data_IF_115216148899
#
_entry.id   IF_115216148899
#
_cell.length_a   1.000
_cell.length_b   1.000
_cell.length_c   1.000
_cell.angle_alpha   90.00
_cell.angle_beta   90.00
_cell.angle_gamma   90.00
#
_symmetry.space_group_name_H-M   'P 1'
#
loop_
_entity.id
_entity.type
_entity.pdbx_description
1 polymer ?
#
# COMPACT_ATOMS: atom_id res chain seq x y z
N UNK A 1 31.74 6.29 -25.34
CA UNK A 1 33.11 5.55 -24.81
C UNK A 1 32.31 4.11 -24.20
N UNK A 2 31.71 2.96 -24.57
CA UNK A 2 30.80 2.15 -24.42
C UNK A 2 31.38 1.31 -23.02
N UNK A 3 30.72 1.22 -22.07
CA UNK A 3 30.54 0.52 -21.20
C UNK A 3 29.65 -0.76 -21.39
N UNK A 4 30.48 -1.79 -21.27
CA UNK A 4 30.27 -3.21 -21.64
C UNK A 4 30.18 -3.95 -20.32
N UNK A 5 29.43 -3.13 -19.65
CA UNK A 5 28.85 -3.74 -18.41
C UNK A 5 28.61 -5.05 -18.31
N UNK A 6 30.04 -6.47 -18.70
CA UNK A 6 29.82 -8.16 -19.34
C UNK A 6 29.18 -8.77 -18.00
N UNK A 7 28.25 -8.10 -17.36
CA UNK A 7 27.03 -8.88 -16.77
C UNK A 7 26.10 -9.89 -17.40
N UNK A 8 26.27 -11.37 -17.01
CA UNK A 8 25.58 -12.24 -17.37
C UNK A 8 24.15 -11.32 -17.24
N UNK A 9 23.75 -11.47 -18.50
CA UNK A 9 21.81 -11.16 -18.75
C UNK A 9 21.22 -12.24 -18.17
N UNK A 10 20.70 -11.87 -16.96
CA UNK A 10 19.63 -13.37 -16.41
C UNK A 10 18.20 -13.32 -17.07
N UNK A 11 17.76 -14.00 -17.71
CA UNK A 11 16.54 -13.83 -18.07
C UNK A 11 15.48 -15.40 -17.35
N UNK A 12 14.29 -14.13 -17.58
CA UNK A 12 12.83 -14.59 -17.07
C UNK A 12 12.71 -15.86 -17.58
N UNK A 13 12.51 -16.92 -17.19
CA UNK A 13 12.22 -18.54 -18.20
C UNK A 13 10.75 -19.09 -17.39
N UNK A 14 10.22 -18.32 -16.23
CA UNK A 14 9.14 -19.13 -15.70
C UNK A 14 8.14 -17.94 -14.93
N UNK A 15 7.09 -17.96 -15.43
CA UNK A 15 6.03 -17.34 -14.30
C UNK A 15 5.00 -18.40 -13.95
N UNK A 16 4.36 -18.36 -12.97
CA UNK A 16 3.71 -18.65 -12.19
C UNK A 16 2.67 -18.11 -11.02
N UNK A 17 1.31 -18.42 -11.63
CA UNK A 17 0.11 -18.10 -10.47
C UNK A 17 -0.70 -18.66 -9.45
N UNK A 18 -0.60 -18.02 -8.36
CA UNK A 18 -1.70 -18.88 -7.22
C UNK A 18 -2.68 -17.90 -6.45
N UNK A 19 -3.46 -18.48 -6.60
CA UNK A 19 -4.92 -17.70 -6.05
C UNK A 19 -5.42 -17.90 -4.07
N UNK A 20 -4.62 -17.14 -3.55
CA UNK A 20 -3.78 -17.68 -2.32
C UNK A 20 -5.46 -17.01 -1.71
N UNK A 21 -5.86 -17.79 -0.62
CA UNK A 21 -7.02 -16.93 -0.17
C UNK A 21 -6.99 -17.58 1.71
N UNK A 22 -7.06 -16.63 2.58
CA UNK A 22 -7.54 -16.04 3.42
C UNK A 22 -9.14 -16.12 4.59
N UNK A 23 -9.30 -17.21 5.13
CA UNK A 23 -10.91 -17.25 5.39
C UNK A 23 -11.04 -16.07 6.80
N UNK A 24 -10.50 -14.92 6.69
CA UNK A 24 -10.68 -13.51 7.70
C UNK A 24 -12.10 -13.42 7.97
N UNK A 25 -12.69 -13.55 7.50
CA UNK A 25 -14.40 -13.45 7.06
C UNK A 25 -15.03 -13.96 8.84
N UNK A 26 -14.09 -15.55 8.82
CA UNK A 26 -14.45 -16.11 10.02
C UNK A 26 -14.15 -15.65 11.38
N UNK A 27 -13.44 -14.74 11.73
CA UNK A 27 -12.90 -14.42 12.56
C UNK A 27 -13.48 -12.40 12.77
N UNK A 28 -14.26 -11.98 11.67
CA UNK A 28 -14.51 -10.50 11.44
C UNK A 28 -13.61 -9.77 10.98
N UNK A 29 -12.22 -10.43 10.98
CA UNK A 29 -11.16 -9.30 10.52
C UNK A 29 -11.10 -8.78 9.14
N UNK A 30 -10.66 -7.32 9.41
CA UNK A 30 -10.68 -6.52 7.69
C UNK A 30 -12.53 -6.61 7.87
N UNK A 31 -13.36 -6.75 8.35
CA UNK A 31 -14.34 -6.41 7.77
C UNK A 31 -15.12 -4.54 8.44
N UNK A 32 -15.77 -3.98 7.57
CA UNK A 32 -16.22 -2.53 7.37
C UNK A 32 -17.64 -2.77 7.18
N UNK A 33 -17.84 -1.38 6.94
CA UNK A 33 -19.71 -0.97 5.97
C UNK A 33 -19.74 -1.35 4.79
N UNK A 34 -18.83 -1.73 4.14
CA UNK A 34 -19.31 -1.50 2.58
C UNK A 34 -18.69 -3.53 2.30
N UNK A 35 -17.83 -3.87 3.33
CA UNK A 35 -17.57 -5.21 3.20
C UNK A 35 -17.62 -6.46 4.47
N UNK A 36 -18.59 -6.72 4.88
CA UNK A 36 -19.17 -7.59 5.88
C UNK A 36 -18.14 -8.70 6.08
N UNK A 37 -17.78 -9.25 5.16
CA UNK A 37 -17.58 -10.85 5.18
C UNK A 37 -16.13 -10.70 4.52
N UNK A 38 -14.81 -9.81 4.44
CA UNK A 38 -14.13 -10.48 3.43
C UNK A 38 -12.82 -11.80 3.58
N UNK A 39 -12.30 -12.34 2.77
CA UNK A 39 -11.55 -13.13 2.79
C UNK A 39 -10.21 -12.64 2.18
N UNK A 40 -9.31 -12.15 2.84
CA UNK A 40 -8.30 -12.08 2.61
C UNK A 40 -7.30 -12.37 1.53
N UNK A 41 -7.08 -12.33 0.19
CA UNK A 41 -6.84 -12.92 -0.85
C UNK A 41 -5.53 -12.59 -1.60
N UNK A 42 -4.47 -12.96 -1.85
CA UNK A 42 -3.11 -12.67 -3.00
C UNK A 42 -3.31 -13.49 -4.20
N UNK A 43 -3.77 -12.29 -5.11
CA UNK A 43 -3.39 -12.98 -6.50
C UNK A 43 -1.90 -13.21 -6.73
N UNK A 44 -1.06 -14.17 -6.50
CA UNK A 44 0.20 -13.83 -6.09
C UNK A 44 0.65 -14.64 -7.55
N UNK A 45 2.22 -14.40 -7.67
CA UNK A 45 3.19 -14.69 -8.97
C UNK A 45 4.43 -14.56 -8.53
N UNK A 46 5.01 -15.63 -9.10
CA UNK A 46 6.20 -16.36 -9.33
C UNK A 46 6.99 -15.82 -10.04
N UNK A 47 8.48 -15.38 -10.01
CA UNK A 47 8.74 -15.34 -11.48
C UNK A 47 10.47 -16.13 -11.00
N UNK A 48 10.75 -17.08 -12.07
CA UNK A 48 11.82 -17.48 -11.96
C UNK A 48 13.14 -17.32 -13.44
N UNK A 49 14.17 -17.16 -12.67
CA UNK A 49 15.35 -16.93 -14.23
C UNK A 49 15.94 -18.10 -14.01
N UNK A 50 17.03 -17.90 -15.12
CA UNK A 50 17.74 -18.79 -15.37
C UNK A 50 18.88 -19.63 -14.77
N UNK A 51 19.40 -18.82 -14.24
CA UNK A 51 19.90 -18.78 -12.77
C UNK A 51 19.47 -19.38 -11.53
N UNK A 52 18.20 -20.16 -11.53
CA UNK A 52 17.32 -20.23 -10.31
C UNK A 52 17.12 -18.98 -9.38
N UNK A 53 17.24 -18.19 -9.86
CA UNK A 53 16.34 -17.03 -8.80
C UNK A 53 15.05 -17.16 -8.57
N UNK A 54 13.96 -16.40 -7.62
CA UNK A 54 12.75 -16.29 -7.72
C UNK A 54 12.36 -14.98 -7.16
N UNK A 55 11.82 -14.66 -8.24
CA UNK A 55 10.85 -12.88 -7.75
C UNK A 55 9.21 -13.08 -7.46
N UNK A 56 9.27 -12.76 -5.81
CA UNK A 56 7.93 -12.71 -5.55
C UNK A 56 6.80 -11.34 -5.86
N UNK A 57 5.54 -11.22 -6.06
CA UNK A 57 4.69 -10.17 -5.93
C UNK A 57 3.09 -10.85 -6.16
N UNK A 58 2.23 -10.16 -5.61
CA UNK A 58 1.13 -10.55 -6.03
C UNK A 58 0.49 -8.87 -6.06
N UNK A 59 -1.25 -9.28 -6.34
CA UNK A 59 -2.46 -8.12 -6.00
C UNK A 59 -3.21 -8.51 -5.00
N UNK A 60 -3.24 -7.47 -4.24
CA UNK A 60 -4.54 -7.35 -3.05
C UNK A 60 -5.66 -8.00 -3.44
N UNK A 61 -6.68 -8.79 -2.64
CA UNK A 61 -8.28 -8.65 -3.24
C UNK A 61 -8.79 -9.20 -1.32
N UNK A 62 -10.22 -9.20 -1.93
CA UNK A 62 -10.86 -9.79 -0.57
C UNK A 62 -11.89 -10.98 -0.80
N UNK A 63 -11.37 -11.80 -1.40
CA UNK A 63 -11.82 -13.16 -2.07
C UNK A 63 -12.38 -12.89 -3.37
N UNK A 64 -13.70 -12.82 -3.29
CA UNK A 64 -14.38 -12.95 -4.87
C UNK A 64 -13.76 -12.36 -5.92
N UNK A 65 -13.62 -12.90 -6.57
CA UNK A 65 -12.62 -12.27 -7.93
C UNK A 65 -10.98 -12.08 -8.32
N UNK A 66 -10.48 -12.70 -6.82
CA UNK A 66 -9.09 -13.33 -6.79
C UNK A 66 -8.61 -14.55 -8.44
N UNK A 67 -9.77 -14.89 -8.83
CA UNK A 67 -9.62 -15.95 -9.95
C UNK A 67 -9.08 -15.37 -11.30
N UNK A 68 -10.14 -14.05 -11.49
CA UNK A 68 -10.32 -13.09 -12.41
C UNK A 68 -8.82 -12.27 -12.33
N UNK A 69 -8.49 -12.23 -11.16
CA UNK A 69 -7.11 -11.10 -11.12
C UNK A 69 -5.82 -12.10 -11.03
N UNK A 70 -5.92 -13.59 -10.94
CA UNK A 70 -4.70 -14.28 -11.30
C UNK A 70 -4.87 -14.73 -12.74
N UNK A 71 -5.81 -14.92 -13.84
CA UNK A 71 -6.22 -14.48 -14.52
C UNK A 71 -5.61 -13.61 -16.04
N UNK A 72 -5.69 -12.23 -14.98
CA UNK A 72 -5.17 -11.37 -16.01
C UNK A 72 -3.50 -10.99 -15.68
N UNK A 73 -2.95 -11.66 -14.27
CA UNK A 73 -1.45 -11.58 -14.53
C UNK A 73 -1.11 -12.67 -15.29
N UNK A 74 -1.63 -14.07 -15.37
CA UNK A 74 -1.21 -14.95 -16.28
C UNK A 74 -1.05 -14.15 -17.71
N UNK A 75 -2.13 -13.40 -18.50
CA UNK A 75 -1.71 -12.72 -19.51
C UNK A 75 -0.49 -11.82 -19.81
N UNK A 76 -0.02 -11.28 -18.65
CA UNK A 76 1.24 -10.87 -18.87
C UNK A 76 2.19 -11.65 -19.03
N UNK A 77 2.16 -12.64 -18.85
CA UNK A 77 3.70 -13.88 -19.30
C UNK A 77 3.79 -13.37 -20.21
N UNK A 78 4.06 -13.06 -21.44
CA UNK A 78 4.37 -12.31 -22.71
C UNK A 78 5.59 -11.35 -22.58
N UNK A 79 5.52 -10.52 -21.46
CA UNK A 79 6.10 -9.21 -21.74
C UNK A 79 7.31 -9.52 -20.65
N UNK A 80 7.59 -10.58 -19.97
CA UNK A 80 8.23 -11.14 -18.67
C UNK A 80 9.21 -11.84 -19.44
N UNK A 81 8.44 -12.63 -20.12
CA UNK A 81 9.50 -14.47 -20.49
C UNK A 81 10.59 -13.77 -21.46
N UNK A 82 11.41 -14.43 -21.28
CA UNK A 82 13.15 -14.13 -21.68
C UNK A 82 13.46 -12.86 -21.93
N UNK A 83 12.78 -11.85 -21.01
CA UNK A 83 13.45 -10.11 -20.99
C UNK A 83 14.03 -10.79 -19.53
N UNK A 84 15.20 -9.23 -19.34
CA UNK A 84 16.27 -9.04 -18.53
C UNK A 84 15.34 -8.86 -17.37
N UNK A 85 15.99 -8.65 -16.03
CA UNK A 85 15.42 -8.03 -14.89
C UNK A 85 15.70 -6.33 -14.65
N UNK A 86 17.23 -6.33 -15.37
CA UNK A 86 17.65 -5.08 -15.11
C UNK A 86 16.30 -3.85 -15.48
N UNK A 87 15.99 -4.10 -16.49
CA UNK A 87 15.13 -3.32 -17.21
C UNK A 87 13.76 -2.75 -16.61
N UNK A 88 13.88 -2.50 -15.29
CA UNK A 88 12.55 -2.16 -14.86
C UNK A 88 11.64 -1.20 -15.61
N UNK A 89 12.16 0.06 -15.85
CA UNK A 89 11.60 0.90 -16.50
C UNK A 89 10.70 0.75 -17.89
N UNK A 90 11.56 -0.16 -18.39
CA UNK A 90 10.98 -0.70 -20.05
C UNK A 90 10.38 -1.35 -19.93
N UNK A 91 10.17 -2.46 -19.04
CA UNK A 91 9.09 -3.59 -18.88
C UNK A 91 7.71 -3.09 -18.69
N UNK A 92 7.81 -2.09 -17.48
CA UNK A 92 6.78 -1.60 -16.82
C UNK A 92 5.98 -0.71 -18.28
N UNK A 93 7.08 0.28 -18.95
CA UNK A 93 6.53 1.17 -19.83
C UNK A 93 5.32 0.48 -21.15
N UNK A 94 6.04 -0.92 -21.22
CA UNK A 94 5.90 -1.51 -21.94
C UNK A 94 4.38 -2.33 -22.25
N UNK A 95 3.81 -2.93 -20.51
CA UNK A 95 2.91 -3.57 -19.96
C UNK A 95 1.73 -2.35 -19.96
N UNK A 96 2.20 -0.84 -19.80
CA UNK A 96 1.09 -0.05 -19.57
C UNK A 96 0.70 0.18 -21.26
N UNK A 97 2.02 0.43 -21.69
CA UNK A 97 1.58 1.00 -23.22
C UNK A 97 1.09 0.14 -24.60
N UNK A 98 0.98 -1.14 -23.76
CA UNK A 98 0.69 -1.79 -24.92
C UNK A 98 -0.97 -1.76 -25.08
N UNK A 99 -0.92 -1.68 -27.49
CA UNK A 99 -1.98 -0.73 -27.33
C UNK A 99 -3.25 -1.44 -27.78
N UNK A 100 -3.15 -2.79 -27.29
CA UNK A 100 -4.27 -4.02 -27.22
C UNK A 100 -4.90 -3.96 -25.60
N UNK A 101 -3.99 -4.24 -25.30
CA UNK A 101 -3.84 -4.14 -23.42
C UNK A 101 -4.57 -3.04 -22.81
N UNK A 102 -4.80 -1.68 -23.46
CA UNK A 102 -4.94 -0.26 -23.21
C UNK A 102 -6.19 -0.14 -22.93
N UNK A 103 -7.26 -1.26 -24.37
CA UNK A 103 -8.24 -1.47 -23.61
C UNK A 103 -9.48 -1.70 -22.70
N UNK A 104 -8.34 -3.10 -21.95
CA UNK A 104 -8.69 -3.72 -21.10
C UNK A 104 -8.72 -2.67 -19.58
N UNK A 105 -7.64 -1.75 -19.74
CA UNK A 105 -7.35 -0.98 -18.85
C UNK A 105 -6.15 -0.89 -18.04
N UNK A 106 -5.16 -0.75 -18.59
CA UNK A 106 -3.77 -0.43 -18.04
C UNK A 106 -4.46 0.83 -17.55
N UNK A 107 -3.53 1.44 -16.19
CA UNK A 107 -3.99 2.65 -15.97
C UNK A 107 -5.25 2.61 -14.69
N UNK A 108 -6.21 1.19 -14.97
CA UNK A 108 -7.62 1.39 -13.96
C UNK A 108 -7.49 -0.56 -13.67
N UNK A 109 -8.28 -0.87 -12.79
CA UNK A 109 -8.94 -1.74 -12.48
C UNK A 109 -7.77 -2.95 -12.40
N UNK A 110 -8.51 -4.38 -12.48
CA UNK A 110 -7.80 -5.72 -12.62
C UNK A 110 -6.72 -5.46 -13.59
N UNK A 111 -6.36 -5.22 -14.55
CA UNK A 111 -5.54 -5.20 -15.66
C UNK A 111 -4.08 -4.02 -14.62
N UNK A 112 -4.70 -3.30 -13.87
CA UNK A 112 -3.48 -2.60 -13.47
C UNK A 112 -2.88 -3.13 -12.62
N UNK A 113 -3.69 -4.07 -11.76
CA UNK A 113 -3.13 -4.42 -10.49
C UNK A 113 -2.29 -5.83 -10.87
N UNK A 114 -3.28 -6.18 -11.53
CA UNK A 114 -2.26 -7.56 -12.56
C UNK A 114 -0.68 -6.82 -12.55
N UNK A 115 -0.64 -6.24 -13.84
CA UNK A 115 0.93 -5.26 -13.83
C UNK A 115 1.10 -4.69 -12.48
N UNK A 116 0.72 -4.21 -11.53
CA UNK A 116 1.13 -3.97 -10.21
C UNK A 116 1.91 -5.40 -9.68
N UNK A 117 1.06 -6.75 -9.21
CA UNK A 117 1.66 -7.79 -9.18
C UNK A 117 3.53 -8.37 -9.69
N UNK A 118 3.55 -7.83 -11.04
CA UNK A 118 4.21 -8.57 -11.74
C UNK A 118 6.01 -7.56 -11.84
N UNK A 119 5.18 -5.89 -11.58
CA UNK A 119 6.46 -5.57 -11.38
C UNK A 119 7.07 -5.44 -9.89
N UNK A 120 5.96 -5.57 -9.12
CA UNK A 120 6.88 -6.04 -7.65
C UNK A 120 7.23 -7.17 -7.30
N UNK A 121 7.07 -8.37 -8.25
CA UNK A 121 7.56 -9.48 -8.98
C UNK A 121 9.36 -9.33 -9.07
N UNK A 122 9.43 -8.34 -10.08
CA UNK A 122 10.20 -7.75 -10.78
C UNK A 122 11.70 -6.99 -9.96
N UNK A 123 10.57 -6.32 -8.98
CA UNK A 123 11.65 -5.68 -8.12
C UNK A 123 11.94 -6.09 -7.04
N UNK A 124 11.54 -7.45 -6.14
CA UNK A 124 11.53 -8.43 -5.50
C UNK A 124 12.99 -9.18 -5.89
N UNK A 125 12.88 -9.70 -7.19
CA UNK A 125 13.78 -10.54 -8.12
C UNK A 125 15.21 -9.40 -8.09
N UNK A 126 14.97 -8.32 -8.63
CA UNK A 126 16.16 -7.39 -8.26
C UNK A 126 17.21 -7.14 -7.38
N UNK A 127 15.90 -6.85 -6.33
CA UNK A 127 16.41 -6.79 -4.74
C UNK A 127 17.13 -7.88 -4.41
N UNK A 128 16.71 -9.28 -4.59
CA UNK A 128 17.65 -10.23 -3.86
C UNK A 128 18.70 -10.27 -4.69
N UNK A 129 18.92 -10.19 -5.98
CA UNK A 129 19.60 -9.93 -6.47
C UNK A 129 20.53 -9.49 -6.36
N UNK A 130 20.65 -8.22 -6.13
CA UNK A 130 21.40 -7.24 -5.43
C UNK A 130 21.91 -7.08 -3.75
N UNK A 131 21.27 -8.46 -3.17
CA UNK A 131 21.82 -8.65 -1.86
C UNK A 131 20.75 -7.42 -0.86
N UNK A 132 19.77 -6.83 -1.46
CA UNK A 132 18.91 -6.03 -0.30
C UNK A 132 18.06 -5.67 -0.57
N UNK A 133 17.28 -5.33 0.55
CA UNK A 133 15.81 -4.95 0.78
C UNK A 133 15.66 -3.47 -0.14
N UNK A 134 14.47 -3.62 -0.82
CA UNK A 134 14.33 -2.48 -1.98
C UNK A 134 14.12 -1.45 -1.40
N UNK A 135 13.66 -1.02 -0.26
CA UNK A 135 13.94 0.34 0.40
C UNK A 135 15.40 0.72 0.58
N UNK A 136 16.31 -0.29 0.72
CA UNK A 136 17.69 0.30 0.19
C UNK A 136 18.58 0.54 -0.76
N UNK A 137 17.64 -0.86 -1.85
CA UNK A 137 18.14 -0.96 -3.41
C UNK A 137 17.73 0.66 -3.81
N UNK A 138 16.54 1.15 -3.84
CA UNK A 138 15.88 2.73 -4.18
C UNK A 138 16.56 3.79 -3.48
N UNK A 139 16.62 3.82 -2.35
CA UNK A 139 17.44 4.50 -1.73
C UNK A 139 18.77 4.84 -2.21
N UNK A 140 19.99 3.69 -2.47
CA UNK A 140 20.72 3.60 -3.02
C UNK A 140 21.34 4.27 -4.76
N UNK A 141 20.08 4.66 -5.31
CA UNK A 141 19.87 4.68 -6.95
C UNK A 141 19.98 6.23 -6.65
N UNK A 142 20.51 6.76 -7.71
CA UNK A 142 20.81 8.03 -8.29
C UNK A 142 19.99 8.95 -8.61
N UNK A 143 19.24 9.83 -8.14
CA UNK A 143 18.19 10.99 -8.77
C UNK A 143 17.91 10.67 -10.04
N UNK A 144 18.55 10.17 -10.92
CA UNK A 144 18.42 10.07 -12.38
C UNK A 144 17.75 8.93 -12.67
N UNK A 145 18.33 8.08 -12.09
CA UNK A 145 17.97 6.47 -12.13
C UNK A 145 16.94 6.02 -11.83
N UNK A 146 16.12 7.29 -10.81
CA UNK A 146 14.95 7.39 -9.92
C UNK A 146 13.70 7.65 -11.02
N UNK A 147 14.06 9.19 -11.60
CA UNK A 147 13.24 9.66 -12.76
C UNK A 147 13.59 8.93 -13.70
N UNK A 148 14.33 8.11 -14.05
CA UNK A 148 14.09 7.21 -15.09
C UNK A 148 12.89 6.25 -15.35
N UNK A 149 12.80 5.92 -14.06
CA UNK A 149 11.74 4.76 -13.88
C UNK A 149 10.22 5.21 -13.65
N UNK A 150 9.95 6.56 -13.69
CA UNK A 150 8.53 7.08 -13.57
C UNK A 150 7.96 7.40 -15.03
N UNK A 151 6.79 7.08 -15.35
CA UNK A 151 6.14 7.44 -16.25
C UNK A 151 5.43 8.63 -16.29
N UNK A 152 6.04 9.84 -16.86
CA UNK A 152 5.71 11.24 -16.02
C UNK A 152 4.04 11.20 -17.43
N UNK A 153 3.75 10.39 -17.92
CA UNK A 153 2.49 10.63 -19.40
C UNK A 153 1.28 11.42 -18.27
N UNK A 154 0.93 12.32 -18.56
CA UNK A 154 -0.36 12.81 -17.42
C UNK A 154 -0.31 12.91 -16.64
N UNK A 155 1.15 13.55 -16.49
CA UNK A 155 2.05 14.44 -15.14
C UNK A 155 2.24 15.94 -15.16
N UNK A 156 2.91 15.97 -16.12
CA UNK A 156 3.94 16.77 -16.33
C UNK A 156 3.06 18.53 -16.77
N UNK A 157 1.75 18.64 -16.28
CA UNK A 157 0.72 19.83 -15.85
C UNK A 157 1.04 19.78 -14.06
N UNK A 158 1.52 18.80 -13.53
CA UNK A 158 1.72 18.73 -11.80
C UNK A 158 2.78 18.32 -11.79
N UNK A 159 3.58 17.61 -12.12
CA UNK A 159 5.15 17.41 -11.59
C UNK A 159 5.71 17.39 -12.80
N UNK A 160 6.89 17.91 -13.62
CA UNK A 160 7.72 17.45 -14.49
C UNK A 160 8.97 16.62 -13.92
N UNK A 161 9.42 16.32 -15.18
CA UNK A 161 10.77 15.19 -14.71
C UNK A 161 12.19 16.22 -14.08
N UNK A 162 12.33 17.52 -14.24
CA UNK A 162 12.88 18.34 -13.78
C UNK A 162 13.09 18.55 -12.85
N UNK A 163 11.58 18.85 -12.11
CA UNK A 163 11.13 19.44 -10.68
C UNK A 163 10.89 17.78 -9.82
N UNK A 164 11.13 16.78 -10.03
CA UNK A 164 11.04 15.30 -10.13
C UNK A 164 12.71 15.15 -9.46
N UNK A 165 14.05 15.66 -9.98
CA UNK A 165 14.91 15.37 -10.03
C UNK A 165 15.51 16.29 -9.06
N UNK A 166 14.73 17.60 -8.88
CA UNK A 166 14.94 18.88 -7.82
C UNK A 166 14.63 18.12 -6.62
N UNK A 167 13.34 17.69 -6.28
CA UNK A 167 13.22 16.65 -4.95
C UNK A 167 13.93 15.81 -4.37
N UNK A 168 14.55 14.70 -5.72
CA UNK A 168 15.34 13.70 -5.26
C UNK A 168 16.61 14.30 -5.39
N UNK A 169 17.50 15.19 -5.50
CA UNK A 169 18.47 16.08 -5.09
C UNK A 169 18.45 17.16 -4.00
N UNK A 170 17.65 17.63 -3.50
CA UNK A 170 17.94 18.10 -2.23
C UNK A 170 17.51 17.10 -1.26
N UNK A 171 16.80 15.97 -1.36
CA UNK A 171 17.23 14.49 -0.19
C UNK A 171 18.41 13.75 -0.51
N UNK A 172 19.61 14.00 -1.67
CA UNK A 172 20.74 13.63 -1.07
C UNK A 172 21.67 14.30 -0.10
N UNK A 173 21.54 15.72 0.60
CA UNK A 173 22.03 16.10 1.49
C UNK A 173 21.34 15.38 2.98
N UNK A 174 22.21 14.61 3.93
CA UNK A 174 21.76 13.61 5.14
C UNK A 174 21.09 12.65 4.97
N UNK A 175 20.66 11.79 3.76
CA UNK A 175 20.45 10.30 3.51
C UNK A 175 21.03 9.51 4.51
N UNK A 176 22.49 9.29 4.37
CA UNK A 176 23.14 8.36 5.16
C UNK A 176 22.46 8.51 6.50
N UNK A 177 22.54 9.50 7.48
CA UNK A 177 22.20 10.29 9.13
C UNK A 177 20.41 9.37 8.65
N UNK A 178 19.81 9.57 7.68
CA UNK A 178 18.85 9.12 7.65
C UNK A 178 18.28 7.81 7.78
N UNK A 179 19.47 7.03 6.64
CA UNK A 179 19.49 6.03 7.06
C UNK A 179 20.20 4.89 8.10
N UNK A 180 20.89 5.81 9.03
CA UNK A 180 21.34 5.30 9.90
C UNK A 180 20.01 5.61 11.26
N UNK A 181 19.61 6.08 11.04
CA UNK A 181 18.13 6.65 12.14
C UNK A 181 17.20 5.34 11.93
N UNK A 182 17.17 5.48 10.30
CA UNK A 182 15.85 4.51 10.25
C UNK A 182 16.13 3.02 10.67
N UNK A 183 17.25 2.61 10.63
CA UNK A 183 17.73 0.73 10.81
C UNK A 183 17.83 1.11 12.57
N UNK A 184 18.32 2.22 13.19
CA UNK A 184 18.21 2.33 14.87
C UNK A 184 16.59 2.19 15.13
N UNK A 185 15.80 3.51 14.97
CA UNK A 185 14.79 3.33 15.61
C UNK A 185 13.76 3.01 14.42
N UNK A 186 13.54 3.03 13.79
CA UNK A 186 12.39 2.07 13.23
C UNK A 186 11.71 3.65 11.87
N UNK A 187 10.20 2.98 11.63
CA UNK A 187 9.65 4.11 10.91
C UNK A 187 7.84 3.89 11.77
N UNK A 188 7.70 5.09 12.08
CA UNK A 188 5.95 4.99 12.78
C UNK A 188 5.09 4.36 12.28
N UNK A 189 4.36 4.15 13.24
CA UNK A 189 3.20 3.21 12.76
C UNK A 189 1.98 3.51 13.32
N UNK A 190 0.62 3.14 12.80
CA UNK A 190 -0.44 2.91 13.90
C UNK A 190 -1.33 1.83 13.09
N UNK A 191 -2.28 1.08 13.98
CA UNK A 191 -2.85 0.28 13.98
C UNK A 191 -4.54 0.59 14.01
N UNK A 192 -4.94 -0.39 12.77
CA UNK A 192 -6.58 -0.68 12.81
C UNK A 192 -6.86 -1.44 13.45
N UNK A 193 -6.43 -2.61 14.19
CA UNK A 193 -6.62 -3.89 14.96
C UNK A 193 -7.74 -3.86 15.85
N UNK A 194 -8.03 -2.69 16.71
CA UNK A 194 -9.01 -2.55 17.44
C UNK A 194 -9.87 -2.20 16.95
N UNK A 195 -10.16 -1.45 15.81
CA UNK A 195 -11.40 -0.94 14.91
C UNK A 195 -12.57 -1.56 13.89
N UNK A 196 -11.87 -2.78 13.96
CA UNK A 196 -12.93 -3.50 12.40
C UNK A 196 -14.63 -3.87 13.24
N UNK A 197 -15.37 -3.73 12.14
CA UNK A 197 -16.59 -3.42 12.50
C UNK A 197 -17.02 -5.02 13.40
N UNK A 198 -18.33 -4.57 14.09
CA UNK A 198 -18.70 -6.16 15.02
C UNK A 198 -18.07 -6.27 16.10
N UNK A 199 -17.07 -6.21 16.81
CA UNK A 199 -16.19 -5.72 17.68
C UNK A 199 -17.14 -5.41 18.97
N UNK A 200 -17.89 -6.65 20.08
CA UNK A 200 -18.48 -5.45 21.03
C UNK A 200 -17.26 -4.99 22.03
N UNK A 201 -17.75 -4.02 23.12
CA UNK A 201 -16.95 -3.12 23.38
C UNK A 201 -15.93 -3.62 24.73
N UNK A 202 -15.79 -4.93 24.69
CA UNK A 202 -14.58 -5.43 25.62
C UNK A 202 -13.60 -5.87 25.00
N UNK A 203 -14.06 -6.37 23.78
CA UNK A 203 -12.77 -6.99 22.42
C UNK A 203 -12.42 -5.22 22.90
N UNK A 204 -12.89 -4.35 21.77
CA UNK A 204 -12.49 -3.05 21.37
C UNK A 204 -11.53 -1.93 22.64
N UNK A 205 -12.27 -2.47 23.63
CA UNK A 205 -11.36 -1.77 24.89
C UNK A 205 -10.04 -2.69 25.06
N UNK A 206 -10.01 -3.58 25.41
CA UNK A 206 -8.75 -4.67 25.58
C UNK A 206 -8.24 -4.18 24.04
N UNK A 207 -8.36 -4.18 22.81
CA UNK A 207 -7.52 -3.79 21.79
C UNK A 207 -7.08 -2.68 21.89
N UNK A 208 -7.19 -1.65 22.10
CA UNK A 208 -7.28 -0.25 22.14
C UNK A 208 -6.06 -0.50 23.07
N UNK A 209 -6.41 -1.04 24.40
CA UNK A 209 -5.29 -0.75 25.56
C UNK A 209 -3.50 -1.98 24.76
N UNK A 210 -4.29 -2.75 24.38
CA UNK A 210 -2.67 -3.46 23.56
C UNK A 210 -2.23 -2.87 22.96
N UNK A 211 -3.07 -1.71 21.91
CA UNK A 211 -2.34 -1.30 21.15
C UNK A 211 -1.72 0.26 21.25
N UNK A 212 -2.09 1.07 22.86
CA UNK A 212 -1.22 2.04 23.36
C UNK A 212 -0.07 0.87 24.43
N UNK A 213 -0.31 -0.18 24.79
CA UNK A 213 0.80 -0.90 25.48
C UNK A 213 1.88 -1.19 24.52
N UNK A 214 1.93 -1.48 22.98
CA UNK A 214 2.65 -1.75 22.06
C UNK A 214 3.01 -0.52 21.87
N UNK A 215 3.06 0.56 21.92
CA UNK A 215 3.56 2.06 21.90
C UNK A 215 2.36 2.41 20.65
N UNK A 216 2.11 2.24 19.71
CA UNK A 216 1.43 2.63 18.86
C UNK A 216 0.44 4.07 19.51
N UNK A 217 0.99 5.21 18.41
CA UNK A 217 0.79 6.42 18.78
C UNK A 217 -0.43 7.27 18.19
N UNK A 218 -1.08 5.98 17.72
CA UNK A 218 -2.27 6.19 16.92
C UNK A 218 -3.32 4.79 16.09
N UNK A 219 -4.48 5.25 16.80
CA UNK A 219 -5.44 4.21 15.79
C UNK A 219 -6.52 4.28 15.06
N UNK A 220 -7.22 2.97 14.53
CA UNK A 220 -8.08 4.20 13.02
C UNK A 220 -9.28 2.68 13.95
N UNK A 221 -10.22 3.61 13.17
CA UNK A 221 -12.02 2.74 13.96
C UNK A 221 -12.72 2.70 12.56
N UNK A 222 -12.86 1.78 12.09
CA UNK A 222 -14.45 1.50 10.93
C UNK A 222 -15.56 2.44 11.43
N UNK A 223 -16.21 3.11 10.27
CA UNK A 223 -17.52 3.84 10.47
C UNK A 223 -18.17 3.30 9.31
N UNK A 224 -19.60 4.30 9.89
CA UNK A 224 -20.58 4.14 8.38
C UNK A 224 -21.41 3.19 8.17
N UNK A 225 -21.59 2.41 9.12
CA UNK A 225 -22.69 1.19 9.20
C UNK A 225 -24.19 1.93 10.11
N UNK A 226 -23.86 2.07 10.95
CA UNK A 226 -24.90 2.72 12.27
C UNK A 226 -24.61 3.87 12.81
N UNK A 227 -24.78 4.87 12.54
CA UNK A 227 -24.18 6.22 13.43
C UNK A 227 -24.23 6.46 15.02
N UNK A 228 -25.41 5.41 16.12
CA UNK A 228 -25.42 5.61 16.82
C UNK A 228 -23.83 4.42 17.22
N UNK A 229 -24.53 3.27 16.86
CA UNK A 229 -23.06 2.45 16.67
C UNK A 229 -21.41 3.18 16.93
N UNK A 230 -21.31 3.64 15.64
CA UNK A 230 -19.96 4.83 15.71
C UNK A 230 -19.75 5.42 16.67
N UNK A 231 -20.85 6.19 17.06
CA UNK A 231 -20.47 6.99 18.39
C UNK A 231 -20.39 6.46 19.45
N UNK A 232 -20.76 5.07 20.11
CA UNK A 232 -20.90 4.40 20.84
C UNK A 232 -19.10 3.95 20.91
N UNK A 233 -19.16 3.46 19.75
CA UNK A 233 -17.92 2.28 19.58
C UNK A 233 -16.38 3.93 19.83
N UNK A 234 -16.48 4.97 19.12
CA UNK A 234 -15.31 5.96 19.31
C UNK A 234 -15.62 6.62 21.12
N UNK A 235 -16.57 6.63 21.35
CA UNK A 235 -16.69 6.72 23.12
C UNK A 235 -16.26 6.07 23.77
N UNK A 236 -16.26 4.62 23.37
CA UNK A 236 -15.61 3.10 24.01
C UNK A 236 -13.65 3.48 24.45
N UNK A 237 -13.20 3.80 22.61
CA UNK A 237 -11.82 4.28 22.56
C UNK A 237 -11.37 5.38 23.00
N UNK A 238 -12.15 6.63 23.17
CA UNK A 238 -12.04 7.67 23.70
C UNK A 238 -11.54 7.80 25.17
N UNK A 239 -12.62 6.86 25.96
CA UNK A 239 -12.55 6.61 27.13
C UNK A 239 -11.22 5.77 27.50
N UNK A 240 -10.46 4.90 26.73
CA UNK A 240 -9.12 4.22 27.20
C UNK A 240 -8.15 4.79 26.24
N UNK A 241 -8.31 5.39 25.10
CA UNK A 241 -6.83 6.06 24.73
C UNK A 241 -7.24 7.50 25.35
N UNK A 242 -7.79 8.08 25.93
CA UNK A 242 -7.67 9.61 26.38
C UNK A 242 -8.07 10.51 25.41
N UNK A 243 -8.28 11.89 25.78
CA UNK A 243 -9.24 13.25 25.25
C UNK A 243 -8.16 13.27 23.58
N UNK A 244 -6.82 13.06 24.07
CA UNK A 244 -5.68 13.36 22.57
C UNK A 244 -4.80 12.60 22.19
N UNK A 245 -5.23 11.73 22.68
CA UNK A 245 -5.17 10.52 21.39
C UNK A 245 -4.83 10.37 20.00
N UNK A 246 -4.47 10.09 18.88
CA UNK A 246 -4.84 10.22 17.93
C UNK A 246 -5.90 9.17 17.40
N UNK A 247 -7.16 9.04 17.15
CA UNK A 247 -7.97 8.27 16.07
C UNK A 247 -8.78 8.68 15.19
N UNK A 248 -7.98 7.85 14.09
CA UNK A 248 -8.49 8.18 12.80
C UNK A 248 -9.92 7.58 12.57
N UNK A 249 -10.72 7.86 11.59
CA UNK A 249 -12.16 7.10 11.33
C UNK A 249 -12.20 6.64 9.91
N UNK A 250 -13.17 5.52 9.43
CA UNK A 250 -12.29 5.20 7.81
C UNK A 250 -14.09 4.56 7.90
N UNK A 251 -14.72 5.06 6.67
CA UNK A 251 -15.69 4.79 6.05
C UNK A 251 -15.98 4.07 4.59
N UNK A 252 -14.69 3.60 4.51
CA UNK A 252 -14.69 2.64 3.20
C UNK A 252 -15.48 2.79 1.96
N UNK A 253 -16.01 4.02 2.34
CA UNK A 253 -16.39 4.91 0.65
C UNK A 253 -17.78 4.65 0.93
N UNK A 254 -18.64 4.32 2.34
CA UNK A 254 -20.23 4.61 2.58
C UNK A 254 -21.14 5.62 2.09
N UNK A 255 -20.04 6.82 2.01
CA UNK A 255 -21.27 7.60 2.20
C UNK A 255 -21.34 8.63 0.80
N UNK A 256 -22.56 9.11 -0.04
CA UNK A 256 -22.83 10.22 -0.58
C UNK A 256 -22.53 11.57 0.07
N UNK A 257 -21.64 12.50 -0.31
CA UNK A 257 -21.04 13.91 -0.35
C UNK A 257 -21.83 14.39 1.06
N UNK A 258 -23.51 14.52 0.46
CA UNK A 258 -24.42 15.50 2.06
C UNK A 258 -24.17 14.75 2.89
N UNK A 259 -24.24 13.40 2.73
CA UNK A 259 -24.22 12.17 4.23
C UNK A 259 -23.54 12.37 4.77
N UNK A 260 -22.30 11.99 4.00
CA UNK A 260 -20.76 12.36 4.69
C UNK A 260 -20.93 13.20 5.73
N UNK A 261 -20.88 14.62 5.02
CA UNK A 261 -20.95 16.05 6.26
C UNK A 261 -21.31 15.77 7.04
N UNK A 262 -22.85 15.63 6.89
CA UNK A 262 -23.53 15.53 8.36
C UNK A 262 -23.35 14.34 9.11
N UNK A 263 -22.80 13.10 8.96
CA UNK A 263 -21.77 12.22 9.46
C UNK A 263 -20.68 11.98 10.11
N UNK A 264 -20.10 12.84 9.54
CA UNK A 264 -18.74 13.28 9.97
C UNK A 264 -18.52 14.55 11.25
N UNK A 265 -19.91 15.45 10.65
CA UNK A 265 -20.08 16.66 11.58
C UNK A 265 -20.58 15.78 13.21
N UNK A 266 -21.03 14.55 13.17
CA UNK A 266 -21.59 13.97 14.03
C UNK A 266 -20.83 13.57 15.17
N UNK A 267 -19.88 12.93 13.95
CA UNK A 267 -18.91 12.63 15.04
C UNK A 267 -17.91 13.46 15.20
N UNK A 268 -17.93 14.26 14.87
CA UNK A 268 -16.79 15.33 15.09
C UNK A 268 -16.42 16.30 16.93
N UNK A 269 -17.35 15.89 18.13
CA UNK A 269 -17.17 15.72 19.05
C UNK A 269 -16.39 14.48 20.02
N UNK A 270 -15.90 13.77 19.22
CA UNK A 270 -14.71 13.02 19.53
C UNK A 270 -13.52 13.54 19.06
N UNK A 271 -13.46 14.41 18.15
CA UNK A 271 -11.83 14.61 17.72
C UNK A 271 -11.71 13.72 16.67
N UNK A 272 -12.17 13.18 15.61
CA UNK A 272 -11.30 12.53 15.03
C UNK A 272 -9.88 13.40 14.30
N UNK A 273 -9.23 12.47 14.01
CA UNK A 273 -7.66 12.74 13.79
C UNK A 273 -7.48 12.97 12.61
N UNK A 274 -8.01 12.05 11.30
CA UNK A 274 -8.85 12.07 10.06
C UNK A 274 -9.60 11.27 9.78
N UNK A 275 -10.53 11.48 8.58
CA UNK A 275 -11.38 10.56 7.70
C UNK A 275 -11.08 10.31 6.55
N UNK A 276 -10.71 8.87 6.34
CA UNK A 276 -10.70 7.89 5.62
C UNK A 276 -11.75 7.79 4.79
N UNK A 277 -11.36 7.50 3.46
CA UNK A 277 -12.19 7.49 2.33
C UNK A 277 -14.16 7.23 2.94
N UNK A 278 -14.30 8.96 2.52
CA UNK A 278 -15.80 9.28 3.07
C UNK A 278 -16.03 9.09 1.89
N UNK A 279 -16.16 8.95 0.71
CA UNK A 279 -16.78 8.47 -0.54
C UNK A 279 -16.14 8.03 -1.95
N UNK A 280 -16.95 7.87 -2.77
CA UNK A 280 -16.43 7.24 -3.98
C UNK A 280 -14.88 7.25 -4.28
N UNK A 281 -13.37 6.18 -4.35
CA UNK A 281 -12.69 7.09 -5.03
C UNK A 281 -12.30 7.83 -6.27
N UNK A 282 -13.28 7.61 -6.87
CA UNK A 282 -13.42 7.95 -8.20
C UNK A 282 -13.77 9.81 -8.42
N UNK A 283 -14.51 9.92 -6.96
CA UNK A 283 -15.13 11.58 -6.49
C UNK A 283 -13.89 12.41 -6.06
N UNK A 284 -13.44 12.93 -6.96
CA UNK A 284 -12.24 13.80 -6.75
C UNK A 284 -13.02 15.17 -6.14
N UNK A 285 -13.71 15.30 -6.90
CA UNK A 285 -14.96 16.74 -6.53
C UNK A 285 -15.70 16.57 -5.13
N UNK A 286 -16.24 15.50 -4.95
CA UNK A 286 -16.67 14.70 -3.77
C UNK A 286 -16.24 15.02 -2.65
N UNK A 287 -14.77 14.71 -2.72
CA UNK A 287 -14.00 14.63 -1.94
C UNK A 287 -13.45 16.01 -1.33
N UNK A 288 -13.14 16.70 -2.49
CA UNK A 288 -12.77 18.56 -2.22
C UNK A 288 -14.01 18.92 -1.88
N UNK A 289 -15.48 18.69 -1.86
CA UNK A 289 -16.70 19.64 -0.95
C UNK A 289 -17.04 18.68 0.47
N UNK A 290 -16.72 17.38 0.69
CA UNK A 290 -16.26 17.19 1.93
C UNK A 290 -15.19 17.81 2.58
N UNK A 291 -13.89 17.66 2.34
CA UNK A 291 -12.76 18.32 3.09
C UNK A 291 -13.48 19.96 3.21
N UNK A 292 -13.75 20.58 2.64
CA UNK A 292 -14.48 21.59 2.77
C UNK A 292 -15.45 22.42 3.98
N UNK A 293 -16.17 20.90 3.59
CA UNK A 293 -17.69 21.10 4.52
C UNK A 293 -17.13 20.54 5.58
N UNK A 294 -16.24 20.18 6.35
CA UNK A 294 -15.67 19.31 7.55
C UNK A 294 -14.42 19.91 8.43
N UNK A 295 -14.59 21.16 7.57
CA UNK A 295 -13.09 21.54 8.13
C UNK A 295 -13.04 21.69 9.50
N UNK A 296 -12.17 21.84 10.35
CA UNK A 296 -10.92 21.70 10.26
C UNK A 296 -10.69 20.15 10.19
N UNK A 297 -11.47 19.44 10.22
CA UNK A 297 -10.80 17.75 10.43
C UNK A 297 -10.59 17.45 8.92
N UNK A 298 -8.94 16.75 9.09
CA UNK A 298 -8.40 16.20 7.85
C UNK A 298 -9.22 15.33 6.91
N UNK A 299 -9.20 14.88 5.30
CA UNK A 299 -9.53 14.00 4.87
C UNK A 299 -8.59 12.93 4.47
N UNK A 300 -8.40 11.61 4.24
CA UNK A 300 -7.46 11.14 4.14
C UNK A 300 -8.07 9.81 2.75
N UNK A 301 -7.26 9.10 2.08
CA UNK A 301 -7.97 8.55 0.38
C UNK A 301 -6.23 8.29 -0.21
N UNK A 302 -7.01 6.92 -0.76
CA UNK A 302 -5.82 6.81 -1.67
C UNK A 302 -5.82 4.94 -1.91
N UNK A 303 -6.41 4.23 -1.11
CA UNK A 303 -6.26 2.77 -1.10
C UNK A 303 -7.18 2.26 -1.96
N UNK A 304 -7.77 2.93 -2.55
CA UNK A 304 -8.76 2.32 -3.69
C UNK A 304 -8.45 3.30 -4.70
N UNK A 305 -7.68 4.59 -4.81
CA UNK A 305 -7.46 4.97 -6.05
C UNK A 305 -6.85 4.34 -6.82
N UNK A 306 -6.90 4.50 -8.07
CA UNK A 306 -6.61 3.54 -9.34
C UNK A 306 -5.38 4.20 -10.23
N UNK A 307 -4.92 4.94 -10.11
CA UNK A 307 -3.59 5.38 -10.95
C UNK A 307 -3.24 7.12 -10.41
N UNK A 308 -1.90 7.15 -10.63
CA UNK A 308 -1.20 8.34 -10.21
C UNK A 308 -1.71 9.60 -10.78
N UNK A 309 -2.67 9.76 -12.17
CA UNK A 309 -3.62 10.91 -12.70
C UNK A 309 -4.65 11.00 -11.65
N UNK A 310 -5.28 10.12 -11.07
CA UNK A 310 -6.50 10.34 -9.59
C UNK A 310 -5.66 10.93 -8.67
N UNK A 311 -4.50 10.21 -8.03
CA UNK A 311 -4.00 11.10 -7.06
C UNK A 311 -3.34 12.29 -7.44
N UNK A 312 -2.83 12.72 -8.44
CA UNK A 312 -3.06 14.01 -9.02
C UNK A 312 -3.87 14.81 -9.01
N UNK A 313 -5.08 14.55 -9.49
CA UNK A 313 -6.23 15.75 -9.68
C UNK A 313 -6.57 15.66 -8.00
N UNK A 314 -6.73 14.67 -6.62
CA UNK A 314 -6.99 14.87 -5.37
C UNK A 314 -6.22 15.90 -5.03
N UNK A 315 -4.69 16.17 -5.30
CA UNK A 315 -4.16 17.08 -4.89
C UNK A 315 -4.41 18.54 -5.63
N UNK A 316 -4.13 18.28 -6.86
CA UNK A 316 -4.59 20.12 -7.46
C UNK A 316 -6.11 20.58 -6.75
N UNK A 317 -6.98 19.14 -6.64
CA UNK A 317 -8.62 19.96 -5.85
C UNK A 317 -8.05 20.17 -4.84
N UNK A 318 -7.40 20.19 -4.12
CA UNK A 318 -7.08 20.45 -2.35
C UNK A 318 -7.98 19.37 -1.44
N UNK A 319 -8.43 18.36 -2.05
CA UNK A 319 -9.25 17.00 -1.87
C UNK A 319 -8.81 16.31 -0.75
N UNK A 320 -7.65 16.43 -0.05
CA UNK A 320 -7.24 15.71 0.72
C UNK A 320 -5.92 16.18 1.25
N UNK A 321 -5.74 16.07 2.94
CA UNK A 321 -4.96 16.37 3.66
C UNK A 321 -3.69 15.17 4.18
N UNK A 322 -3.95 13.85 3.74
CA UNK A 322 -3.09 13.02 4.01
C UNK A 322 -3.14 11.99 2.58
N UNK A 323 -1.99 11.54 1.98
CA UNK A 323 -2.24 10.87 0.88
C UNK A 323 -2.29 9.09 1.33
N UNK A 324 -2.51 8.22 0.58
CA UNK A 324 -2.31 6.83 1.26
C UNK A 324 -2.84 5.96 -0.17
N UNK A 325 -0.98 5.61 -0.21
CA UNK A 325 -0.46 4.87 -1.50
C UNK A 325 -0.90 3.01 -0.74
N UNK A 326 -1.21 2.53 -1.86
CA UNK A 326 -1.25 0.54 -2.05
C UNK A 326 -0.07 0.44 -2.29
N UNK A 327 0.67 -0.39 -1.64
CA UNK A 327 1.98 -1.24 -2.88
C UNK A 327 1.31 -2.06 -3.86
N UNK A 328 -0.25 -2.47 -4.13
CA UNK A 328 -0.79 -3.61 -4.58
C UNK A 328 -1.84 -3.16 -5.57
N UNK A 329 -2.13 -1.75 -5.14
CA UNK A 329 -3.35 -1.56 -5.95
C UNK A 329 -2.94 -0.66 -7.05
N UNK A 330 -1.79 0.50 -7.42
CA UNK A 330 -1.91 0.91 -8.56
C UNK A 330 -0.33 0.04 -9.47
N UNK A 331 0.39 0.47 -10.59
CA UNK A 331 1.23 0.01 -10.99
C UNK A 331 2.80 -0.29 -10.37
N UNK A 332 2.65 -0.53 -9.10
CA UNK A 332 3.94 -1.17 -8.30
C UNK A 332 4.30 0.14 -7.87
N UNK A 333 5.63 -1.21 -7.61
CA UNK A 333 6.94 0.37 -6.68
C UNK A 333 7.38 1.79 -8.00
N UNK A 334 6.74 1.57 -9.21
CA UNK A 334 7.58 2.14 -10.33
C UNK A 334 6.13 3.34 -10.11
N UNK A 335 4.85 3.28 -10.46
CA UNK A 335 3.95 3.97 -10.10
C UNK A 335 3.68 4.55 -8.73
N UNK A 336 4.03 4.06 -7.84
CA UNK A 336 4.26 4.71 -6.06
C UNK A 336 5.19 5.73 -6.20
N UNK A 337 6.34 5.59 -6.77
CA UNK A 337 7.39 6.51 -6.71
C UNK A 337 6.73 7.52 -7.40
N UNK A 338 5.94 7.46 -8.20
CA UNK A 338 5.66 8.66 -9.20
C UNK A 338 4.64 9.52 -8.10
N UNK A 339 3.86 8.81 -7.53
CA UNK A 339 2.98 9.33 -6.08
C UNK A 339 3.45 9.79 -5.22
N UNK A 340 4.62 9.24 -4.76
CA UNK A 340 5.29 9.83 -3.82
C UNK A 340 5.74 11.21 -4.00
N UNK A 341 6.37 11.13 -4.98
CA UNK A 341 6.96 12.39 -5.70
C UNK A 341 5.87 13.86 -5.84
N UNK A 342 4.74 12.95 -6.66
CA UNK A 342 3.60 14.12 -6.38
C UNK A 342 3.61 14.93 -5.01
N UNK A 343 3.23 13.75 -4.29
CA UNK A 343 2.56 14.35 -2.67
C UNK A 343 3.88 14.89 -2.07
N UNK A 344 5.15 15.02 -2.18
CA UNK A 344 6.29 15.83 -2.02
C UNK A 344 6.05 16.66 -2.61
N UNK A 345 5.94 17.29 -4.08
CA UNK A 345 5.72 18.46 -4.62
C UNK A 345 4.18 19.19 -3.62
N UNK A 346 3.77 18.68 -3.56
CA UNK A 346 2.20 19.22 -3.09
C UNK A 346 2.25 19.36 -1.42
N UNK A 347 3.02 19.10 -0.91
CA UNK A 347 3.31 19.30 0.54
C UNK A 347 2.18 17.96 1.84
N UNK A 348 2.01 17.34 0.81
CA UNK A 348 1.20 16.27 1.40
C UNK A 348 1.48 15.18 2.23
N UNK A 349 1.47 14.58 3.50
CA UNK A 349 1.96 13.59 3.93
C UNK A 349 2.11 12.04 3.50
N UNK A 350 2.32 11.16 3.05
CA UNK A 350 2.07 9.94 2.72
C UNK A 350 1.67 9.10 4.07
N UNK A 351 0.58 8.54 4.61
CA UNK A 351 0.34 7.41 5.28
C UNK A 351 -0.59 6.20 4.68
N UNK A 352 0.40 5.63 4.47
CA UNK A 352 0.15 4.46 3.34
C UNK A 352 -0.93 3.44 3.88
N UNK A 353 -2.08 2.96 3.58
CA UNK A 353 -2.59 1.56 3.48
C UNK A 353 -2.11 0.43 4.10
N UNK A 354 -2.54 -0.35 4.82
CA UNK A 354 -1.83 -1.80 4.46
C UNK A 354 -2.47 -2.79 5.26
N UNK A 355 -3.83 -2.57 5.49
CA UNK A 355 -4.75 -3.31 5.60
C UNK A 355 -5.16 -4.54 4.87
N UNK A 356 -4.69 -5.11 4.73
CA UNK A 356 -4.08 -6.82 3.90
C UNK A 356 -3.17 -7.82 3.77
N UNK A 357 -3.48 -8.92 3.56
CA UNK A 357 -2.62 -9.80 3.75
C UNK A 357 -0.88 -9.32 2.95
N UNK A 358 -0.44 -9.08 3.26
CA UNK A 358 0.95 -8.62 2.89
C UNK A 358 1.42 -7.41 2.49
N UNK A 359 0.32 -6.51 2.75
CA UNK A 359 0.42 -5.21 2.15
C UNK A 359 1.32 -4.43 3.17
N UNK A 360 1.35 -4.84 4.76
CA UNK A 360 2.27 -4.60 5.51
C UNK A 360 3.81 -4.76 5.32
N UNK A 361 3.81 -5.58 4.58
CA UNK A 361 5.30 -6.57 4.20
C UNK A 361 5.87 -5.44 2.85
N UNK A 362 5.06 -5.29 2.36
CA UNK A 362 5.17 -4.38 0.89
C UNK A 362 5.43 -2.48 0.99
N UNK A 363 4.71 -2.02 2.07
CA UNK A 363 4.29 -0.84 1.86
C UNK A 363 5.61 -0.07 2.72
N UNK A 364 6.12 -0.74 3.88
CA UNK A 364 7.24 -0.77 4.61
C UNK A 364 8.39 -0.01 3.99
N UNK A 365 8.67 -0.35 2.95
CA UNK A 365 9.77 -0.31 1.70
C UNK A 365 9.59 1.04 1.14
N UNK A 366 8.40 1.27 0.63
CA UNK A 366 8.11 2.64 0.08
C UNK A 366 8.22 3.89 0.83
N UNK A 367 7.68 3.75 2.27
CA UNK A 367 7.69 4.67 3.12
C UNK A 367 8.94 5.05 3.75
N UNK A 368 9.65 3.70 3.94
CA UNK A 368 11.37 4.39 4.30
C UNK A 368 11.93 4.42 2.53
N UNK A 369 11.32 4.17 1.50
CA UNK A 369 12.47 5.02 0.10
C UNK A 369 12.06 6.30 0.75
N UNK A 370 10.40 6.71 0.68
CA UNK A 370 10.38 8.13 0.57
C UNK A 370 10.56 8.77 2.33
N UNK A 371 10.77 8.39 3.16
CA UNK A 371 11.35 9.05 4.25
C UNK A 371 12.97 9.30 3.77
N UNK A 372 13.62 8.65 3.21
CA UNK A 372 15.24 8.60 2.92
C UNK A 372 15.50 9.18 1.58
N UNK A 373 14.79 9.08 1.03
CA UNK A 373 15.06 9.66 -0.83
C UNK A 373 14.29 10.60 -1.15
N UNK A 374 13.16 10.85 -1.06
CA UNK A 374 12.10 11.75 -1.48
C UNK A 374 11.78 13.01 -0.17
N UNK A 375 11.43 12.75 1.11
CA UNK A 375 11.14 13.67 1.97
C UNK A 375 11.82 14.14 3.06
N UNK A 376 12.82 13.57 3.55
CA UNK A 376 13.73 13.50 4.80
C UNK A 376 13.55 13.99 5.44
N UNK A 377 11.89 13.45 5.95
CA UNK A 377 10.74 13.45 7.22
C UNK A 377 9.93 13.15 7.52
N UNK A 378 10.01 12.15 8.50
CA UNK A 378 8.50 11.39 9.68
C UNK A 378 7.87 12.12 9.94
N UNK A 379 7.85 13.76 9.84
CA UNK A 379 6.48 14.00 10.54
C UNK A 379 5.23 14.03 9.71
N UNK A 380 3.95 13.68 10.50
CA UNK A 380 3.52 13.47 10.19
C UNK A 380 2.74 12.50 9.31
N UNK A 381 3.75 11.53 9.39
CA UNK A 381 3.59 10.36 8.58
C UNK A 381 3.65 9.10 9.36
N UNK A 382 2.87 8.02 9.14
CA UNK A 382 2.55 6.69 9.83
C UNK A 382 2.62 5.84 9.36
N UNK A 383 2.73 4.51 9.13
CA UNK A 383 2.20 3.29 8.03
C UNK A 383 0.96 2.97 8.60
N UNK A 384 0.28 2.33 8.74
CA UNK A 384 -0.73 1.32 8.63
C UNK A 384 -0.48 0.09 8.69
N UNK A 385 -1.03 -0.33 10.06
CA UNK A 385 -0.37 -1.76 10.78
C UNK A 385 -1.66 -2.51 11.38
N UNK A 386 -1.64 -3.95 10.52
CA UNK A 386 -2.67 -5.25 11.13
C UNK A 386 -1.80 -6.14 11.62
N UNK A 387 -2.27 -6.82 12.88
CA UNK A 387 -2.21 -7.92 13.42
C UNK A 387 -1.85 -9.37 13.00
N UNK A 388 -2.21 -9.81 12.35
CA UNK A 388 -2.68 -10.70 11.48
C UNK A 388 -2.07 -11.29 10.04
N UNK A 389 -1.73 -12.53 9.77
CA UNK A 389 -1.51 -13.26 8.28
C UNK A 389 0.19 -13.05 7.92
N UNK A 390 0.59 -12.79 9.18
CA UNK A 390 2.55 -12.05 8.71
C UNK A 390 3.00 -13.52 8.97
N UNK A 391 2.68 -14.42 9.57
CA UNK A 391 2.99 -15.53 9.44
C UNK A 391 3.41 -16.59 8.55
N UNK A 392 2.79 -15.86 7.02
CA UNK A 392 3.00 -16.50 5.85
C UNK A 392 3.80 -15.93 5.47
N UNK A 393 4.49 -15.58 5.83
CA UNK A 393 5.79 -14.80 4.82
C UNK A 393 7.31 -15.66 5.47
N UNK A 394 8.08 -15.06 4.24
CA UNK A 394 9.46 -15.64 4.73
C UNK A 394 10.21 -14.39 5.05
N UNK A 395 9.65 -13.18 5.23
CA UNK A 395 9.90 -11.98 6.23
C UNK A 395 9.28 -11.28 6.27
N UNK A 396 8.52 -11.06 7.22
CA UNK A 396 7.31 -11.21 8.10
C UNK A 396 7.95 -9.33 8.68
N UNK A 397 6.89 -8.11 8.44
CA UNK A 397 7.29 -7.42 9.52
C UNK A 397 7.16 -7.39 11.02
N UNK A 398 8.06 -6.86 11.46
CA UNK A 398 8.62 -6.53 12.74
C UNK A 398 8.23 -5.10 13.38
N UNK A 399 7.45 -5.06 14.18
CA UNK A 399 6.57 -4.12 15.27
C UNK A 399 7.47 -4.08 16.25
N UNK A 400 8.17 -2.67 17.24
CA UNK A 400 8.51 -2.35 18.36
C UNK A 400 8.16 -1.30 18.72
N UNK A 401 7.48 -0.63 19.76
CA UNK A 401 7.62 0.43 20.20
C UNK A 401 6.58 1.27 19.18
N UNK A 402 5.40 0.36 18.61
CA UNK A 402 4.63 1.45 17.49
C UNK A 402 5.47 1.49 16.36
N UNK A 403 6.71 1.11 16.04
CA UNK A 403 7.28 1.15 15.19
C UNK A 403 7.83 0.20 14.02
N UNK A 404 7.70 0.06 12.74
CA UNK A 404 8.54 -0.80 11.75
C UNK A 404 9.99 -0.67 11.43
N UNK A 405 10.11 -1.87 12.09
CA UNK A 405 11.54 -1.83 11.87
C UNK A 405 12.42 -2.22 10.42
N UNK A 406 13.19 -1.33 10.16
CA UNK A 406 13.68 -1.62 8.52
C UNK A 406 13.83 -2.76 8.06
N UNK A 407 13.56 -3.73 7.84
CA UNK A 407 13.42 -4.71 6.93
C UNK A 407 15.11 -5.13 6.08
N UNK A 408 15.93 -5.95 6.89
CA UNK A 408 17.45 -6.40 6.75
C UNK A 408 17.57 -7.40 5.46
N UNK A 409 16.49 -7.86 4.82
CA UNK A 409 16.69 -9.62 4.40
C UNK A 409 16.28 -8.90 2.68
N UNK A 410 16.99 -9.78 1.24
CA UNK A 410 17.40 -8.74 0.20
C UNK A 410 15.45 -9.18 -0.06
N UNK A 411 15.31 -8.89 -0.88
CA UNK A 411 13.90 -8.66 -1.58
C UNK A 411 12.93 -7.65 -1.17
N UNK A 412 11.51 -7.59 -1.31
CA UNK A 412 10.50 -7.24 -0.98
C UNK A 412 9.66 -7.47 0.01
N UNK A 413 9.78 -8.29 0.43
CA UNK A 413 9.36 -9.14 1.54
C UNK A 413 8.27 -10.23 1.28
N UNK A 414 7.93 -10.06 0.03
CA UNK A 414 6.80 -10.56 -0.63
C UNK A 414 6.36 -12.01 -1.14
N UNK A 415 7.59 -12.72 -0.11
CA UNK A 415 7.77 -14.13 -0.49
C UNK A 415 6.94 -14.93 0.93
N UNK A 416 5.69 -15.59 0.40
CA UNK A 416 5.16 -16.77 1.06
C UNK A 416 5.51 -17.59 1.48
N UNK A 417 5.71 -18.73 2.66
CA UNK A 417 6.35 -19.76 2.72
C UNK A 417 5.06 -20.78 1.74
N UNK A 418 5.70 -21.96 1.07
CA UNK A 418 5.62 -22.25 0.23
C UNK A 418 4.16 -23.45 0.81
N UNK A 419 4.56 -23.73 2.28
CA UNK A 419 3.57 -24.34 2.73
C UNK A 419 1.96 -23.66 3.08
N UNK A 420 2.14 -22.66 3.51
CA UNK A 420 0.86 -21.48 3.02
C UNK A 420 0.56 -21.27 1.62
N UNK A 421 1.15 -21.12 0.73
CA UNK A 421 0.66 -21.26 -0.29
C UNK A 421 -0.22 -22.22 -0.58
N UNK A 422 0.26 -23.48 -0.52
CA UNK A 422 -0.09 -24.61 -0.85
C UNK A 422 -1.30 -25.27 0.23
N UNK A 423 -1.44 -25.14 1.72
CA UNK A 423 -2.33 -25.15 1.98
C UNK A 423 -4.09 -23.98 1.72
N UNK A 424 -3.90 -22.36 1.65
CA UNK A 424 -4.51 -21.40 1.36
C UNK A 424 -4.91 -21.80 -0.18
N UNK A 425 -4.28 -22.64 -1.61
CA UNK A 425 -4.57 -22.21 -2.69
C UNK A 425 -6.28 -22.41 -2.73
N UNK A 426 -6.62 -21.53 -3.18
CA UNK A 426 -8.82 -21.95 -3.62
C UNK A 426 -8.63 -22.36 -5.01
N UNK A 427 -9.23 -23.53 -4.81
CA UNK A 427 -10.65 -24.17 -3.74
C UNK A 427 -10.47 -25.22 -3.47
N UNK A 428 -8.72 -25.75 -3.75
CA UNK A 428 -8.19 -27.09 -3.55
C UNK A 428 -7.33 -27.11 -1.99
N UNK A 429 -7.22 -26.12 -1.65
CA UNK A 429 -5.99 -26.22 -0.20
C UNK A 429 -6.63 -26.79 0.86
N UNK A 430 -6.12 -27.32 1.51
CA UNK A 430 -6.86 -27.82 2.82
C UNK A 430 -7.57 -27.09 3.74
N UNK A 431 -6.96 -25.91 3.70
CA UNK A 431 -8.07 -24.85 4.78
C UNK A 431 -9.40 -24.36 3.93
N UNK A 432 -9.56 -24.88 2.86
CA UNK A 432 -10.85 -24.77 1.97
C UNK A 432 -11.38 -25.81 1.51
N UNK A 433 -10.75 -27.17 1.99
CA UNK A 433 -11.65 -28.28 1.81
C UNK A 433 -12.74 -28.80 2.76
N UNK A 434 -12.40 -28.16 3.95
CA UNK A 434 -13.30 -28.78 5.01
C UNK A 434 -13.88 -27.47 5.58
N UNK A 435 -14.53 -26.41 4.61
CA UNK A 435 -15.28 -25.40 5.11
C UNK A 435 -16.67 -25.73 4.45
#
# INVERSE_FOLDING_TARGET
>A
MTNNDNRPAYRIVGMETHDVRFPTSRELDGSDAMNPDPDYSAAYVVLRTDDGHEGHGFAFTIGRGNDVQTAAISALERYVLGKDVEDLGALYKEMVNDSQLRWLGPEKGVMHMAISAVVNALWDLKARRAGKPVWRLLSEMSPEEIVGLVDFRYLSDALTPDEALQILRKAEEGKEERIARLIETGYPAYTTSPGWLGYDDEKLRRLCEEAIAQGFGQIKLKVGADLEDDRRRFRVAREVCGPDFPIAIDANQRWDVASGIEWIKTLSEFGPHWVEEPTSPDDVLGHAAIARGIAPIPVATGEHVQNRIVFKQLLQAGAISYLQIDAARVGGVNENIAILLLAAKFGVPVCPHAGGVGLCELVQHLSMFDYVAVTGTMDGRVIEYVDHLHEHFADPVVIRDGRYLAPSRPGFSAQMHAESIAAHTFPNGSVWRDA
#
